data_IF_927110459858
#
_entry.id   IF_927110459858
#
_cell.length_a   1.000
_cell.length_b   1.000
_cell.length_c   1.000
_cell.angle_alpha   90.00
_cell.angle_beta   90.00
_cell.angle_gamma   90.00
#
_symmetry.space_group_name_H-M   'P 1'
#
loop_
_entity.id
_entity.type
_entity.pdbx_description
1 polymer ?
#
# COMPACT_ATOMS: atom_id res chain seq x y z
N UNK A 1 7.61 -8.65 -6.65
CA UNK A 1 6.10 -8.61 -6.32
C UNK A 1 5.80 -8.33 -4.68
N UNK A 2 4.67 -7.86 -4.48
CA UNK A 2 4.53 -7.67 -2.97
C UNK A 2 3.82 -8.23 -1.83
N UNK A 3 3.81 -8.50 -0.72
CA UNK A 3 2.82 -9.25 0.18
C UNK A 3 2.52 -8.16 1.35
N UNK A 4 1.52 -7.66 1.18
CA UNK A 4 1.14 -7.10 2.60
C UNK A 4 -0.31 -6.96 2.83
N UNK A 5 -0.64 -6.91 3.91
CA UNK A 5 -1.69 -6.94 5.24
C UNK A 5 -2.03 -5.74 5.03
N UNK A 6 -3.56 -5.40 4.45
CA UNK A 6 -4.63 -4.52 4.54
C UNK A 6 -5.47 -4.35 5.72
N UNK A 7 -5.42 -2.94 6.39
CA UNK A 7 -6.29 -3.24 7.63
C UNK A 7 -7.25 -2.00 7.65
N UNK A 8 -8.76 -1.84 7.40
CA UNK A 8 -9.49 -1.02 7.05
C UNK A 8 -10.43 -0.94 9.22
N UNK A 9 -9.90 -1.16 9.70
CA UNK A 9 -10.40 -1.08 11.16
C UNK A 9 -11.26 -1.92 11.39
N UNK A 10 -11.48 -2.61 10.39
CA UNK A 10 -13.40 -3.64 11.13
C UNK A 10 -12.93 -4.93 10.55
N UNK A 11 -11.54 -5.18 9.70
CA UNK A 11 -10.93 -6.83 9.21
C UNK A 11 -9.63 -6.47 8.56
N UNK A 12 -9.11 -7.54 8.83
CA UNK A 12 -7.43 -7.83 8.02
C UNK A 12 -7.79 -8.42 6.96
N UNK A 13 -6.81 -8.16 5.91
CA UNK A 13 -6.85 -8.67 4.72
C UNK A 13 -5.63 -9.16 4.25
N UNK A 14 -5.20 -10.12 3.97
CA UNK A 14 -3.78 -10.40 2.80
C UNK A 14 -3.64 -9.76 1.54
N UNK A 15 -2.68 -8.97 0.98
CA UNK A 15 -3.03 -8.45 -0.34
C UNK A 15 -1.71 -9.06 -0.75
N UNK A 16 -1.68 -9.93 -1.87
CA UNK A 16 -0.47 -10.45 -3.04
C UNK A 16 -0.62 -8.82 -4.53
N UNK A 17 0.22 -8.18 -4.71
CA UNK A 17 0.43 -7.81 -5.59
C UNK A 17 1.50 -7.90 -6.76
N UNK A 18 1.15 -8.13 -8.08
CA UNK A 18 1.85 -9.03 -8.86
C UNK A 18 3.35 -8.35 -9.80
N UNK A 19 4.26 -8.25 -10.15
CA UNK A 19 5.08 -8.08 -10.20
C UNK A 19 5.14 -6.39 -10.87
N UNK A 20 4.21 -6.33 -11.66
CA UNK A 20 4.39 -5.10 -12.06
C UNK A 20 3.32 -4.09 -11.82
N UNK A 21 1.98 -4.17 -11.42
CA UNK A 21 1.61 -3.72 -10.54
C UNK A 21 2.30 -3.31 -9.31
N UNK A 22 3.13 -3.79 -8.93
CA UNK A 22 4.38 -3.16 -7.53
C UNK A 22 5.03 -2.46 -7.84
N UNK A 23 5.87 -2.74 -9.16
CA UNK A 23 6.42 -1.72 -10.04
C UNK A 23 6.02 -0.53 -10.26
N UNK A 24 4.68 -0.44 -10.52
CA UNK A 24 4.20 0.71 -11.03
C UNK A 24 3.59 1.50 -9.26
N UNK A 25 3.27 0.55 -8.68
CA UNK A 25 2.84 1.33 -6.84
C UNK A 25 4.66 1.97 -6.45
N UNK A 26 5.47 1.57 -7.15
CA UNK A 26 7.21 2.05 -6.59
C UNK A 26 7.27 3.05 -7.45
N UNK A 27 6.75 3.01 -8.09
CA UNK A 27 6.71 4.37 -9.33
C UNK A 27 8.54 3.75 -9.83
N UNK A 28 8.78 2.87 -10.28
CA UNK A 28 9.85 2.14 -10.66
C UNK A 28 9.98 1.34 -11.60
N UNK A 29 11.19 0.64 -12.33
CA UNK A 29 10.94 -0.41 -13.29
C UNK A 29 12.37 -1.45 -12.82
N UNK A 30 12.14 -2.59 -13.22
CA UNK A 30 12.89 -3.97 -13.06
C UNK A 30 14.46 -3.23 -12.72
N UNK A 31 14.65 -2.90 -13.62
CA UNK A 31 16.26 -2.73 -14.22
C UNK A 31 16.88 -2.00 -12.89
N UNK A 32 15.95 -0.64 -12.68
CA UNK A 32 16.28 0.47 -11.38
C UNK A 32 16.02 -0.47 -10.57
N UNK A 33 15.53 -0.82 -10.19
CA UNK A 33 15.09 -1.44 -8.45
C UNK A 33 16.59 -2.68 -8.44
N UNK A 34 16.35 -3.53 -10.08
CA UNK A 34 17.87 -4.15 -9.27
C UNK A 34 19.13 -3.61 -9.35
N UNK A 35 19.62 -2.29 -10.16
CA UNK A 35 20.82 -1.35 -9.54
C UNK A 35 20.68 -1.00 -8.47
N UNK A 36 19.22 -0.40 -7.39
CA UNK A 36 19.26 -0.13 -6.32
C UNK A 36 19.75 -1.08 -5.33
N UNK A 37 19.47 -2.21 -5.81
CA UNK A 37 19.84 -3.50 -4.18
C UNK A 37 21.34 -3.87 -4.58
N UNK A 38 21.52 -3.80 -6.07
CA UNK A 38 23.01 -4.19 -6.05
C UNK A 38 24.24 -2.85 -5.47
N UNK A 39 23.51 -1.83 -5.58
CA UNK A 39 23.98 -0.62 -5.10
C UNK A 39 24.24 -0.57 -3.32
N UNK A 40 22.93 -0.62 -2.71
CA UNK A 40 22.21 -0.21 -1.47
C UNK A 40 22.54 -1.71 -0.71
N UNK A 41 22.18 -2.82 -0.94
CA UNK A 41 21.73 -4.00 -0.50
C UNK A 41 20.73 -4.08 -0.47
N UNK A 42 20.11 -5.65 -0.25
CA UNK A 42 18.60 -6.29 -0.22
C UNK A 42 17.77 -5.37 1.11
N UNK A 43 18.48 -5.20 1.94
CA UNK A 43 17.74 -5.00 3.41
C UNK A 43 17.51 -3.19 3.32
N UNK A 44 18.69 -2.48 2.84
CA UNK A 44 18.07 -1.34 2.73
C UNK A 44 16.86 -0.59 1.79
N UNK A 45 16.56 -1.61 0.43
CA UNK A 45 15.77 -1.75 -0.39
C UNK A 45 14.12 -2.26 0.27
N UNK A 46 14.14 -2.76 1.05
CA UNK A 46 13.15 -3.90 1.95
C UNK A 46 12.85 -2.38 2.87
N UNK A 47 13.83 -1.67 3.79
CA UNK A 47 13.48 -0.51 4.26
C UNK A 47 12.64 0.56 3.64
N UNK A 48 13.27 1.00 2.84
CA UNK A 48 12.49 2.15 1.91
C UNK A 48 11.44 1.70 1.59
N UNK A 49 11.44 0.16 1.13
CA UNK A 49 9.73 0.22 0.63
C UNK A 49 8.71 0.31 2.00
N UNK A 50 9.19 -0.37 2.89
CA UNK A 50 8.54 -0.32 4.97
C UNK A 50 8.22 1.47 4.40
N UNK A 51 9.25 2.12 4.46
CA UNK A 51 9.17 3.51 4.53
C UNK A 51 8.08 4.55 3.87
N UNK A 52 7.79 3.97 3.05
CA UNK A 52 7.05 4.26 1.94
C UNK A 52 5.65 3.72 1.92
N UNK A 53 5.33 2.33 2.43
CA UNK A 53 3.86 1.81 2.25
C UNK A 53 3.54 1.35 3.78
N UNK A 54 3.98 1.23 4.52
CA UNK A 54 3.19 1.22 6.08
C UNK A 54 2.48 2.30 6.57
N UNK A 55 1.51 2.49 6.92
CA UNK A 55 0.86 3.26 7.54
C UNK A 55 -0.70 4.40 6.25
N UNK A 56 0.26 3.70 5.01
CA UNK A 56 -0.59 4.27 3.97
C UNK A 56 -1.83 3.81 3.73
N UNK A 57 -2.58 4.66 3.10
CA UNK A 57 -3.61 4.54 2.66
C UNK A 57 -3.91 3.96 0.94
N UNK A 58 -4.31 2.63 0.45
CA UNK A 58 -4.54 3.17 -0.84
C UNK A 58 -6.00 2.03 -1.15
N UNK A 59 -5.86 2.75 -2.65
CA UNK A 59 -6.71 2.09 -3.51
C UNK A 59 -6.67 0.51 -3.91
N UNK A 60 -6.96 -0.69 -4.09
CA UNK A 60 -6.61 -1.92 -4.74
C UNK A 60 -7.76 -1.95 -5.05
N UNK A 61 -7.55 -2.41 -6.57
CA UNK A 61 -8.13 -3.51 -7.90
C UNK A 61 -7.87 -4.79 -7.85
N UNK A 62 -8.69 -5.94 -7.63
CA UNK A 62 -8.37 -7.11 -7.42
C UNK A 62 -9.19 -8.34 -7.63
N UNK A 63 -8.88 -9.29 -7.46
CA UNK A 63 -9.88 -10.29 -7.31
C UNK A 63 -9.20 -10.82 -5.62
N UNK A 64 -10.63 -11.08 -5.19
CA UNK A 64 -10.92 -11.86 -3.45
C UNK A 64 -10.90 -13.33 -3.95
N UNK A 65 -10.18 -13.73 -2.97
CA UNK A 65 -10.22 -15.59 -2.32
C UNK A 65 -10.95 -15.70 -0.44
N UNK A 66 -11.88 -15.83 -0.59
CA UNK A 66 -11.97 -16.11 0.56
C UNK A 66 -12.51 -17.76 1.10
N UNK A 67 -11.69 -18.08 1.86
CA UNK A 67 -12.02 -19.76 2.36
C UNK A 67 -12.52 -19.85 2.96
N UNK A 68 -13.19 -19.01 4.30
CA UNK A 68 -13.68 -19.04 5.30
C UNK A 68 -12.50 -19.27 6.78
N UNK A 69 -11.70 -19.01 6.43
CA UNK A 69 -10.28 -19.03 7.27
C UNK A 69 -9.47 -17.17 7.12
N UNK A 70 -9.89 -16.74 6.01
CA UNK A 70 -8.83 -15.41 6.12
C UNK A 70 -9.56 -15.06 4.21
N UNK A 71 -9.03 -13.73 4.09
CA UNK A 71 -9.51 -13.08 2.77
C UNK A 71 -7.97 -12.97 2.38
N UNK A 72 -7.87 -13.19 1.11
CA UNK A 72 -5.66 -12.56 0.25
C UNK A 72 -7.24 -11.86 -1.16
N UNK A 73 -6.22 -10.51 -1.06
CA UNK A 73 -6.55 -10.23 -2.56
C UNK A 73 -5.39 -10.23 -3.44
N UNK A 74 -6.05 -10.93 -4.69
CA UNK A 74 -4.21 -10.75 -5.19
C UNK A 74 -5.20 -9.74 -6.72
N UNK A 75 -4.32 -8.84 -6.02
CA UNK A 75 -4.09 -7.18 -7.30
C UNK A 75 -3.50 -7.34 -8.10
N UNK A 76 -4.24 -6.65 -9.37
CA UNK A 76 -3.05 -6.19 -10.28
C UNK A 76 -3.13 -4.51 -10.69
N UNK A 77 -3.36 -3.91 -9.48
CA UNK A 77 -3.40 -2.73 -9.51
C UNK A 77 -3.71 -1.93 -7.73
N UNK A 78 -2.68 -1.02 -7.39
CA UNK A 78 -2.59 -0.38 -6.72
C UNK A 78 -2.20 1.29 -6.63
N UNK A 79 -2.81 2.03 -5.77
CA UNK A 79 -2.96 3.50 -5.99
C UNK A 79 -2.76 3.67 -4.22
N UNK A 80 -2.64 4.89 -4.33
CA UNK A 80 -2.14 5.87 -2.74
C UNK A 80 -3.41 6.53 -3.03
N UNK A 81 -3.89 6.31 -2.31
CA UNK A 81 -4.83 7.37 -1.75
C UNK A 81 -4.70 8.41 -1.24
N UNK A 82 -4.21 9.87 -2.08
CA UNK A 82 -4.20 11.10 -2.21
C UNK A 82 -5.20 11.87 -1.26
N UNK A 83 -4.89 11.81 0.34
CA UNK A 83 -5.65 12.68 1.09
C UNK A 83 -5.37 13.68 1.63
N UNK A 84 -6.65 14.62 1.44
CA UNK A 84 -6.11 16.28 1.91
C UNK A 84 -6.51 16.96 3.44
N UNK A 85 -4.72 16.41 3.65
CA UNK A 85 -4.98 16.39 5.47
C UNK A 85 -5.44 17.73 5.90
N UNK A 86 -5.54 18.91 4.83
CA UNK A 86 -6.39 20.48 5.16
C UNK A 86 -7.77 20.28 5.60
N UNK A 87 -7.88 19.27 4.33
CA UNK A 87 -9.65 18.90 4.41
C UNK A 87 -10.35 17.70 5.65
N UNK A 88 -9.52 17.22 5.65
CA UNK A 88 -9.68 16.06 6.81
C UNK A 88 -9.83 16.74 8.34
N UNK A 89 -8.58 17.50 8.57
CA UNK A 89 -8.22 18.29 9.85
C UNK A 89 -9.65 19.25 9.98
N UNK A 90 -10.25 19.60 8.69
CA UNK A 90 -11.58 21.17 8.48
C UNK A 90 -13.05 20.05 9.39
N UNK A 91 -13.30 18.79 8.67
CA UNK A 91 -13.84 18.14 8.69
C UNK A 91 -14.10 17.20 10.57
N UNK A 92 -12.91 17.07 10.54
CA UNK A 92 -12.87 16.99 12.15
C UNK A 92 -13.21 17.53 13.27
N UNK A 93 -12.73 18.89 12.59
CA UNK A 93 -12.88 20.14 13.59
C UNK A 93 -14.17 20.35 13.74
N UNK A 94 -14.97 20.50 12.32
CA UNK A 94 -16.61 20.82 12.31
C UNK A 94 -17.28 19.62 13.19
N UNK A 95 -17.24 17.98 12.83
CA UNK A 95 -17.83 16.63 14.00
C UNK A 95 -17.43 17.36 15.21
N UNK A 96 -16.17 17.84 15.89
CA UNK A 96 -16.66 18.24 17.16
C UNK A 96 -16.64 19.63 17.58
N UNK A 97 -17.44 20.54 16.97
CA UNK A 97 -17.92 21.45 17.15
C UNK A 97 -17.31 22.48 17.29
N UNK A 98 -15.94 22.51 16.82
CA UNK A 98 -14.98 23.40 16.92
C UNK A 98 -14.96 24.04 15.66
N UNK A 99 -15.77 25.52 15.73
CA UNK A 99 -15.72 26.62 14.71
C UNK A 99 -14.47 27.82 14.89
#
# INVERSE_FOLDING_TARGET
RLRLVLDDNAATCALLVAKDAALALLATDHATMVDEIQANGSMAYVQKIRDLLLGREVDVTGRIINDGQGAMILSDGVTYVESDTGLIATELRARWGLQ
#
